data_IF_697745221209
#
_entry.id   IF_697745221209
#
_cell.length_a   1.000
_cell.length_b   1.000
_cell.length_c   1.000
_cell.angle_alpha   90.00
_cell.angle_beta   90.00
_cell.angle_gamma   90.00
#
_symmetry.space_group_name_H-M   'P 1'
#
loop_
_entity.id
_entity.type
_entity.pdbx_description
1 polymer ?
#
# COMPACT_ATOMS: atom_id res chain seq x y z
N UNK A 1 -34.53 2.97 -13.14
CA UNK A 1 -33.23 1.89 -13.67
C UNK A 1 -33.81 0.63 -14.16
N UNK A 2 -35.43 0.43 -13.89
CA UNK A 2 -35.52 -0.81 -14.91
C UNK A 2 -35.46 -0.68 -16.07
N UNK A 3 -35.63 0.94 -16.79
CA UNK A 3 -35.49 0.94 -17.89
C UNK A 3 -34.17 0.89 -18.77
N UNK A 4 -32.81 1.59 -18.36
CA UNK A 4 -31.72 1.09 -18.97
C UNK A 4 -31.88 -0.24 -19.00
N UNK A 5 -31.85 -1.24 -18.16
CA UNK A 5 -32.07 -2.47 -18.54
C UNK A 5 -33.09 -3.09 -20.02
N UNK A 6 -33.97 -2.29 -19.73
CA UNK A 6 -35.04 -3.24 -20.88
C UNK A 6 -34.54 -2.38 -22.20
N UNK A 7 -33.66 -0.84 -22.07
CA UNK A 7 -33.00 -0.89 -23.53
C UNK A 7 -32.11 -1.32 -23.59
N UNK A 8 -31.09 -2.12 -22.60
CA UNK A 8 -29.69 -2.60 -22.75
C UNK A 8 -30.26 -4.34 -23.19
N UNK A 9 -31.32 -4.81 -23.07
CA UNK A 9 -32.27 -6.06 -23.78
C UNK A 9 -32.75 -6.09 -24.90
N UNK A 10 -33.27 -4.77 -25.50
CA UNK A 10 -33.59 -4.63 -26.75
C UNK A 10 -32.46 -4.28 -27.38
N UNK A 11 -31.24 -3.79 -27.01
CA UNK A 11 -30.38 -3.84 -27.95
C UNK A 11 -29.79 -4.93 -28.25
N UNK A 12 -29.56 -6.13 -27.33
CA UNK A 12 -29.16 -7.77 -27.32
C UNK A 12 -29.98 -8.34 -28.34
N UNK A 13 -31.37 -8.06 -28.25
CA UNK A 13 -32.21 -8.66 -29.10
C UNK A 13 -32.09 -8.40 -30.68
N UNK A 14 -31.95 -7.28 -30.99
CA UNK A 14 -31.54 -6.27 -32.89
C UNK A 14 -30.02 -7.03 -32.60
N UNK A 15 -28.80 -6.77 -31.61
CA UNK A 15 -27.63 -7.28 -32.55
C UNK A 15 -27.67 -8.57 -32.37
N UNK A 16 -28.35 -9.42 -31.82
CA UNK A 16 -28.02 -11.21 -31.79
C UNK A 16 -29.43 -11.41 -33.06
N UNK A 17 -29.91 -10.56 -33.37
CA UNK A 17 -31.33 -11.30 -33.94
C UNK A 17 -32.53 -12.06 -33.93
N UNK A 18 -32.12 -12.76 -32.45
CA UNK A 18 -33.24 -13.40 -31.91
C UNK A 18 -33.53 -13.36 -30.54
N UNK A 19 -34.67 -13.18 -30.30
CA UNK A 19 -35.19 -13.50 -28.73
C UNK A 19 -34.32 -14.21 -27.86
N UNK A 20 -33.95 -15.59 -28.59
CA UNK A 20 -33.56 -16.54 -27.97
C UNK A 20 -31.93 -16.15 -27.76
N UNK A 21 -31.22 -15.86 -28.56
CA UNK A 21 -29.94 -15.40 -28.81
C UNK A 21 -29.59 -14.50 -27.86
N UNK A 22 -30.96 -13.50 -27.76
CA UNK A 22 -30.28 -12.28 -26.67
C UNK A 22 -30.30 -13.03 -25.21
N UNK A 23 -31.18 -14.19 -24.87
CA UNK A 23 -31.73 -14.48 -23.81
C UNK A 23 -30.26 -14.93 -23.33
N UNK A 24 -29.69 -15.68 -23.93
CA UNK A 24 -29.09 -16.81 -23.95
C UNK A 24 -27.43 -15.95 -23.49
N UNK A 25 -26.76 -14.52 -24.18
CA UNK A 25 -26.23 -13.79 -23.70
C UNK A 25 -26.39 -13.05 -22.19
N UNK A 26 -27.36 -12.53 -22.25
CA UNK A 26 -27.66 -11.55 -21.10
C UNK A 26 -27.82 -12.78 -19.64
N UNK A 27 -28.18 -14.06 -19.48
CA UNK A 27 -28.41 -15.07 -18.73
C UNK A 27 -30.42 -14.90 -18.21
N UNK A 28 -31.30 -15.26 -18.94
CA UNK A 28 -32.26 -14.88 -19.01
C UNK A 28 -33.56 -16.03 -19.96
N UNK A 29 -34.47 -15.45 -19.43
CA UNK A 29 -35.09 -16.91 -20.07
C UNK A 29 -35.71 -16.04 -21.06
N UNK A 30 -36.15 -16.79 -22.31
CA UNK A 30 -36.70 -16.22 -23.91
C UNK A 30 -37.72 -15.31 -23.51
N UNK A 31 -38.93 -16.09 -22.36
CA UNK A 31 -39.88 -15.20 -21.78
C UNK A 31 -39.78 -13.85 -21.36
N UNK A 32 -38.77 -14.28 -20.34
CA UNK A 32 -38.65 -12.91 -19.90
C UNK A 32 -38.12 -11.51 -20.40
N UNK A 33 -36.90 -11.70 -21.49
CA UNK A 33 -36.34 -10.99 -22.46
C UNK A 33 -37.89 -10.29 -23.64
N UNK A 34 -38.89 -11.53 -23.58
CA UNK A 34 -40.18 -10.67 -24.85
C UNK A 34 -40.67 -9.83 -23.92
N UNK A 35 -40.85 -10.34 -22.69
CA UNK A 35 -41.53 -9.02 -21.69
C UNK A 35 -40.96 -7.85 -21.51
N UNK A 36 -39.74 -8.02 -20.97
CA UNK A 36 -38.98 -6.36 -21.08
C UNK A 36 -39.12 -5.96 -22.19
N UNK A 37 -39.36 -6.33 -23.70
CA UNK A 37 -39.74 -5.63 -24.89
C UNK A 37 -40.89 -4.73 -24.97
N UNK A 38 -41.96 -5.69 -24.67
CA UNK A 38 -43.35 -6.17 -24.67
C UNK A 38 -43.76 -4.44 -23.11
N UNK A 39 -42.74 -4.54 -22.13
CA UNK A 39 -43.13 -3.74 -21.25
C UNK A 39 -42.25 -2.25 -21.65
N UNK A 40 -41.09 -2.43 -22.61
CA UNK A 40 -40.37 -0.90 -23.43
C UNK A 40 -41.75 -0.13 -24.42
N UNK A 41 -42.28 -1.35 -25.24
CA UNK A 41 -42.65 -0.81 -26.37
C UNK A 41 -43.99 -0.36 -25.70
N UNK A 42 -44.66 -0.76 -24.52
CA UNK A 42 -45.99 -0.54 -23.60
C UNK A 42 -45.82 0.76 -23.11
N UNK A 43 -44.93 0.80 -22.26
CA UNK A 43 -44.69 2.43 -21.39
C UNK A 43 -43.94 4.00 -22.69
N UNK A 44 -43.35 2.96 -23.71
CA UNK A 44 -43.39 4.44 -24.64
C UNK A 44 -44.15 4.31 -25.67
N UNK A 45 -45.27 3.50 -25.61
CA UNK A 45 -46.42 3.76 -26.75
C UNK A 45 -46.30 3.49 -28.33
N UNK A 46 -45.06 2.99 -28.14
CA UNK A 46 -44.28 2.99 -29.92
C UNK A 46 -43.99 1.25 -29.62
N UNK A 47 -44.03 1.05 -31.25
CA UNK A 47 -43.73 -0.45 -31.81
C UNK A 47 -42.15 -0.04 -31.92
N UNK A 48 -41.42 -0.90 -31.67
CA UNK A 48 -40.00 -0.86 -32.16
C UNK A 48 -40.15 -2.53 -32.87
N UNK A 49 -40.52 -3.75 -32.57
CA UNK A 49 -40.06 -4.76 -33.55
C UNK A 49 -41.48 -5.26 -34.20
N UNK A 50 -41.11 -5.57 -35.68
CA UNK A 50 -42.16 -6.31 -36.54
C UNK A 50 -42.26 -7.54 -35.57
N UNK A 51 -43.43 -8.23 -35.45
CA UNK A 51 -43.24 -9.64 -35.13
C UNK A 51 -43.59 -10.42 -36.55
N UNK A 52 -42.80 -11.11 -36.80
CA UNK A 52 -43.17 -12.49 -37.66
C UNK A 52 -42.05 -13.02 -37.12
N UNK A 53 -42.76 -14.25 -37.22
CA UNK A 53 -42.65 -16.08 -36.54
C UNK A 53 -41.12 -16.43 -36.80
N UNK A 54 -40.52 -15.91 -38.04
CA UNK A 54 -39.08 -16.16 -38.64
C UNK A 54 -38.01 -15.23 -38.74
N UNK A 55 -38.63 -13.91 -38.31
CA UNK A 55 -37.40 -12.57 -38.16
C UNK A 55 -37.71 -11.75 -37.50
N UNK A 56 -36.64 -11.11 -36.96
CA UNK A 56 -36.87 -9.95 -36.06
C UNK A 56 -36.55 -8.39 -37.60
N UNK A 57 -37.40 -7.45 -36.96
CA UNK A 57 -37.43 -6.56 -37.89
C UNK A 57 -37.99 -5.32 -37.14
N UNK A 58 -37.09 -4.29 -37.13
CA UNK A 58 -37.26 -3.33 -36.77
C UNK A 58 -38.42 -1.84 -37.39
N UNK A 59 -39.01 -1.41 -36.83
CA UNK A 59 -39.76 0.01 -37.37
C UNK A 59 -39.01 0.51 -37.22
N UNK A 60 -38.92 2.01 -38.21
CA UNK A 60 -38.52 2.88 -38.09
C UNK A 60 -38.07 3.57 -36.63
N UNK A 61 -39.07 3.66 -36.07
CA UNK A 61 -38.77 3.94 -34.35
C UNK A 61 -37.85 2.87 -33.82
N UNK A 62 -38.00 2.36 -33.84
CA UNK A 62 -37.10 0.98 -33.49
C UNK A 62 -35.57 1.34 -34.00
N UNK A 63 -35.26 1.19 -35.10
CA UNK A 63 -33.85 1.37 -35.93
C UNK A 63 -33.21 2.98 -35.53
N UNK A 64 -33.77 4.26 -35.37
CA UNK A 64 -33.42 5.23 -34.40
C UNK A 64 -32.85 5.04 -32.84
N UNK A 65 -34.24 4.30 -31.91
CA UNK A 65 -33.49 4.10 -31.04
C UNK A 65 -33.09 2.80 -30.30
N UNK A 66 -32.64 2.14 -31.26
CA UNK A 66 -31.53 1.14 -31.45
C UNK A 66 -29.79 1.94 -31.70
N UNK A 67 -29.90 2.96 -32.65
CA UNK A 67 -28.79 3.29 -32.62
C UNK A 67 -28.33 4.45 -31.32
N UNK A 68 -29.35 5.00 -30.60
CA UNK A 68 -29.16 5.25 -28.77
C UNK A 68 -28.82 4.07 -28.11
N UNK A 69 -29.60 3.05 -27.96
CA UNK A 69 -29.55 1.97 -26.92
C UNK A 69 -27.90 1.20 -27.12
N UNK A 70 -27.83 1.10 -28.37
CA UNK A 70 -26.24 0.42 -28.80
C UNK A 70 -25.22 1.29 -28.04
N UNK A 71 -25.20 2.71 -28.94
CA UNK A 71 -24.67 3.57 -27.87
C UNK A 71 -24.59 3.59 -26.30
N UNK A 72 -25.46 3.77 -25.54
CA UNK A 72 -25.75 3.60 -24.19
C UNK A 72 -24.75 2.04 -23.40
N UNK A 73 -25.37 1.02 -24.56
CA UNK A 73 -23.92 -0.43 -24.06
C UNK A 73 -22.98 -0.44 -24.59
N UNK A 74 -22.43 0.44 -25.53
CA UNK A 74 -21.45 0.41 -25.63
C UNK A 74 -20.67 1.23 -24.80
N UNK A 75 -21.00 2.26 -24.35
CA UNK A 75 -20.36 2.68 -23.24
C UNK A 75 -20.37 2.28 -21.64
N UNK A 76 -21.33 1.41 -21.69
CA UNK A 76 -21.46 0.68 -20.29
C UNK A 76 -20.37 -0.25 -20.08
N UNK A 77 -20.32 -1.26 -21.44
CA UNK A 77 -19.02 -2.16 -21.92
C UNK A 77 -17.51 -1.27 -21.43
N UNK A 78 -17.49 -0.25 -22.13
CA UNK A 78 -16.07 0.49 -22.18
C UNK A 78 -15.72 1.15 -20.40
N UNK A 79 -16.73 1.18 -20.00
CA UNK A 79 -17.12 1.64 -18.32
C UNK A 79 -16.30 0.20 -17.32
N UNK A 80 -17.02 -0.60 -18.17
CA UNK A 80 -16.44 -1.83 -17.52
C UNK A 80 -14.93 -2.62 -18.19
N UNK A 81 -14.67 -2.43 -18.92
CA UNK A 81 -13.21 -2.61 -19.20
C UNK A 81 -12.06 -1.64 -18.42
N UNK A 82 -12.85 -0.72 -18.39
CA UNK A 82 -11.92 0.38 -17.92
C UNK A 82 -11.55 -0.04 -16.24
N UNK A 83 -12.71 -0.14 -15.35
CA UNK A 83 -12.69 -0.91 -14.43
C UNK A 83 -11.68 -2.60 -14.20
N UNK A 84 -12.05 -3.31 -15.21
CA UNK A 84 -11.25 -4.59 -15.30
C UNK A 84 -9.43 -4.18 -15.42
N UNK A 85 -9.17 -3.46 -16.28
CA UNK A 85 -7.92 -3.03 -16.37
C UNK A 85 -7.41 -2.40 -15.31
N UNK A 86 -8.23 -1.46 -14.52
CA UNK A 86 -7.44 -1.04 -13.31
C UNK A 86 -7.33 -2.03 -12.33
N UNK A 87 -7.63 -3.57 -12.29
CA UNK A 87 -7.59 -4.89 -11.61
C UNK A 87 -6.15 -5.72 -12.49
N UNK A 88 -6.01 -4.94 -13.43
CA UNK A 88 -4.98 -6.20 -14.52
C UNK A 88 -3.62 -5.66 -14.27
N UNK A 89 -3.69 -4.24 -14.47
CA UNK A 89 -2.37 -3.54 -15.11
C UNK A 89 -2.15 -2.71 -14.07
N UNK A 90 -1.59 -1.98 -13.71
CA UNK A 90 -0.57 -0.69 -12.59
C UNK A 90 -0.90 0.29 -13.85
N UNK A 91 -1.71 1.25 -13.34
CA UNK A 91 -2.02 2.48 -13.87
C UNK A 91 -2.00 3.78 -13.11
N UNK A 92 -2.30 5.15 -14.18
CA UNK A 92 -2.79 5.88 -13.09
C UNK A 92 -1.26 6.61 -12.24
N UNK A 93 -1.84 7.03 -11.32
CA UNK A 93 -0.87 7.72 -9.91
C UNK A 93 -1.68 7.02 -8.81
N UNK A 94 -0.48 6.24 -8.35
CA UNK A 94 -0.40 5.57 -6.78
C UNK A 94 0.48 6.71 -6.00
N UNK A 95 0.04 6.92 -4.64
CA UNK A 95 -0.17 7.98 -3.52
C UNK A 95 0.70 6.77 -2.87
N UNK A 96 1.89 6.84 -2.08
CA UNK A 96 2.53 6.31 -1.14
C UNK A 96 2.62 7.17 -0.02
N UNK A 97 2.50 6.82 1.03
CA UNK A 97 2.91 8.03 2.49
C UNK A 97 3.68 6.71 2.69
N UNK A 98 4.90 7.72 3.51
CA UNK A 98 5.49 6.92 4.07
C UNK A 98 6.71 7.92 5.40
N UNK A 99 7.69 7.42 6.19
CA UNK A 99 8.18 7.98 7.07
C UNK A 99 9.23 8.76 5.69
N UNK A 100 10.21 9.65 6.31
CA UNK A 100 11.39 10.59 5.45
C UNK A 100 12.06 9.45 5.15
N UNK A 101 12.72 8.67 6.21
CA UNK A 101 13.43 7.59 6.50
C UNK A 101 13.74 6.78 5.45
N UNK A 102 12.05 6.25 4.44
CA UNK A 102 12.15 5.91 3.47
C UNK A 102 12.70 6.50 2.28
N UNK A 103 12.77 7.21 2.12
CA UNK A 103 13.40 8.03 1.17
C UNK A 103 14.52 7.30 0.73
N UNK A 104 15.48 7.09 1.01
CA UNK A 104 16.72 5.94 0.73
C UNK A 104 15.83 4.62 0.14
N UNK A 105 15.24 4.15 0.82
CA UNK A 105 14.47 2.36 -0.08
C UNK A 105 13.80 2.82 -1.42
N UNK A 106 12.85 3.94 -1.45
CA UNK A 106 11.85 4.16 -2.32
C UNK A 106 12.84 3.47 -3.85
N UNK A 107 13.28 3.84 -4.32
CA UNK A 107 14.36 3.63 -5.71
C UNK A 107 14.65 2.41 -5.83
N UNK A 108 15.61 1.72 -4.66
CA UNK A 108 16.04 0.20 -4.57
C UNK A 108 14.44 -0.68 -4.60
N UNK A 109 13.30 -0.21 -4.14
CA UNK A 109 12.12 -0.81 -3.57
C UNK A 109 11.24 -1.21 -5.05
N UNK A 110 11.05 -0.05 -5.48
CA UNK A 110 10.27 -0.10 -6.41
C UNK A 110 10.77 0.78 -8.32
N UNK A 111 11.74 1.20 -8.08
CA UNK A 111 12.64 1.39 -9.30
C UNK A 111 12.44 0.64 -10.59
N UNK A 112 12.81 -0.55 -10.35
CA UNK A 112 12.33 -1.72 -11.34
C UNK A 112 11.28 -2.06 -11.80
N UNK A 113 10.12 -1.48 -10.48
CA UNK A 113 9.02 -2.31 -11.52
C UNK A 113 8.28 -0.54 -11.62
N UNK A 114 8.51 0.34 -11.50
CA UNK A 114 8.47 2.09 -11.38
C UNK A 114 8.95 1.80 -13.57
N UNK A 115 9.52 1.41 -13.52
CA UNK A 115 10.40 1.24 -15.06
C UNK A 115 9.38 -0.09 -15.98
N UNK A 116 8.72 -0.71 -15.63
CA UNK A 116 8.10 -1.54 -15.97
C UNK A 116 6.97 -1.38 -16.40
N UNK A 117 6.03 -0.50 -15.73
CA UNK A 117 4.31 0.27 -16.15
C UNK A 117 5.50 2.10 -16.48
N UNK A 118 5.39 2.29 -17.56
CA UNK A 118 5.67 3.90 -18.00
C UNK A 118 4.26 4.51 -17.70
N UNK A 119 3.00 3.88 -17.62
CA UNK A 119 1.76 4.47 -17.40
C UNK A 119 1.62 5.08 -16.00
N UNK A 120 2.34 4.43 -14.95
CA UNK A 120 2.46 4.42 -13.41
C UNK A 120 2.76 5.86 -12.78
N UNK A 121 2.45 6.18 -12.21
CA UNK A 121 2.96 7.92 -11.99
C UNK A 121 3.32 7.29 -10.20
N UNK A 122 4.31 7.66 -9.63
CA UNK A 122 4.13 7.62 -8.00
C UNK A 122 4.15 9.07 -7.71
N UNK A 123 3.12 9.36 -6.48
CA UNK A 123 3.59 10.15 -5.50
C UNK A 123 3.63 9.78 -4.21
N UNK A 124 5.67 9.79 -3.43
CA UNK A 124 5.37 9.93 -2.77
C UNK A 124 5.72 11.11 -1.94
N UNK A 125 4.92 10.63 -0.83
CA UNK A 125 4.23 11.18 0.49
C UNK A 125 5.67 10.89 1.76
N UNK A 126 6.60 11.81 1.91
CA UNK A 126 7.12 11.72 2.90
C UNK A 126 6.98 12.59 4.31
N UNK A 127 6.78 12.30 5.37
CA UNK A 127 6.72 12.86 6.28
C UNK A 127 6.76 11.87 7.77
N UNK A 128 6.88 12.60 8.55
CA UNK A 128 7.87 11.89 9.86
C UNK A 128 6.62 12.05 10.56
N UNK A 129 5.78 13.49 10.67
CA UNK A 129 4.21 13.57 11.20
C UNK A 129 3.03 12.50 10.56
N UNK A 130 1.67 12.52 11.33
CA UNK A 130 1.16 11.63 11.01
C UNK A 130 0.29 12.48 9.81
N UNK A 131 0.20 12.51 8.70
CA UNK A 131 -0.54 12.48 7.48
C UNK A 131 -2.41 11.70 8.00
N UNK A 132 -2.91 12.98 7.50
CA UNK A 132 -4.27 12.59 7.21
C UNK A 132 -4.13 11.85 6.10
N UNK A 133 -4.40 10.14 6.07
CA UNK A 133 -4.72 9.68 4.76
C UNK A 133 -5.43 9.82 3.80
N UNK A 134 -6.81 10.30 4.39
CA UNK A 134 -7.81 10.38 3.51
C UNK A 134 -7.71 12.04 2.80
N UNK A 135 -7.50 12.61 3.21
CA UNK A 135 -7.16 14.26 2.97
C UNK A 135 -6.33 13.88 2.11
N UNK A 136 -5.44 13.73 2.25
CA UNK A 136 -3.81 13.86 1.38
C UNK A 136 -4.51 12.17 0.46
N UNK A 137 -5.46 11.83 0.17
CA UNK A 137 -5.36 10.47 -0.78
C UNK A 137 -4.75 9.66 -1.12
N UNK A 138 -3.93 9.19 0.21
CA UNK A 138 -3.55 8.21 0.19
C UNK A 138 -4.19 7.09 -0.47
N UNK A 139 -3.33 6.34 -1.38
CA UNK A 139 -3.16 4.64 -1.53
C UNK A 139 -2.84 3.69 -0.62
N UNK A 140 -1.55 3.90 -0.39
CA UNK A 140 -0.65 3.07 0.19
C UNK A 140 -0.14 3.87 1.36
N UNK A 141 0.29 3.33 2.38
CA UNK A 141 0.75 4.17 3.86
C UNK A 141 2.17 3.09 4.26
N UNK A 142 3.38 3.25 3.80
CA UNK A 142 4.01 2.00 5.39
C UNK A 142 4.41 3.20 6.79
N UNK A 143 4.03 2.04 7.57
CA UNK A 143 4.11 2.43 8.76
C UNK A 143 5.18 1.53 9.57
N UNK A 144 5.74 2.20 10.45
CA UNK A 144 6.74 1.70 11.77
C UNK A 144 6.50 2.01 12.45
N UNK A 145 7.07 0.59 13.60
CA UNK A 145 6.46 0.53 14.94
C UNK A 145 4.72 -0.14 15.10
N UNK A 146 4.60 0.37 16.26
CA UNK A 146 3.20 -0.18 16.91
C UNK A 146 1.99 0.67 16.21
N UNK A 147 1.30 0.25 15.55
CA UNK A 147 -0.15 0.59 15.00
C UNK A 147 -1.08 1.42 16.09
N UNK A 148 -1.44 2.68 15.73
CA UNK A 148 -2.52 3.00 16.75
C UNK A 148 -3.49 2.19 16.15
N UNK A 149 -4.91 2.26 16.65
CA UNK A 149 -6.08 2.09 16.40
C UNK A 149 -6.32 2.77 15.22
N UNK A 150 -7.06 1.89 13.81
CA UNK A 150 -7.66 2.95 13.10
C UNK A 150 -8.52 2.17 12.05
N UNK A 151 -9.59 2.86 11.56
CA UNK A 151 -10.49 1.90 10.17
C UNK A 151 -9.70 1.76 9.12
N UNK A 152 -8.37 1.23 9.09
CA UNK A 152 -7.96 1.61 7.85
C UNK A 152 -6.90 -0.40 7.96
N UNK A 153 -6.99 -0.98 6.88
CA UNK A 153 -6.38 -2.23 6.95
C UNK A 153 -5.19 -2.61 6.91
N UNK A 154 -4.47 -2.90 8.24
CA UNK A 154 -3.19 -2.79 8.16
C UNK A 154 -2.56 -4.18 7.77
N UNK A 155 -1.53 -5.01 7.12
CA UNK A 155 -0.51 -5.94 6.44
C UNK A 155 0.53 -5.76 6.68
N UNK A 156 1.24 -6.89 8.04
CA UNK A 156 2.68 -6.93 7.96
C UNK A 156 3.25 -7.27 6.97
N UNK A 157 4.37 -6.22 6.66
CA UNK A 157 5.04 -6.61 5.42
C UNK A 157 6.52 -7.34 5.69
N UNK A 158 7.32 -6.93 7.01
CA UNK A 158 8.48 -7.43 7.39
C UNK A 158 8.35 -6.77 9.13
N UNK A 159 9.81 -7.45 9.75
CA UNK A 159 10.37 -6.88 10.97
C UNK A 159 11.80 -6.57 10.21
N UNK A 160 12.65 -5.46 11.32
CA UNK A 160 13.88 -5.70 11.45
C UNK A 160 14.28 -5.51 12.74
N UNK A 161 15.56 -6.15 13.40
CA UNK A 161 15.99 -6.03 14.57
C UNK A 161 16.42 -4.43 14.82
N UNK A 162 16.20 -4.05 15.92
CA UNK A 162 17.13 -3.14 16.19
C UNK A 162 18.09 -3.42 16.51
N UNK A 163 19.12 -2.84 16.48
CA UNK A 163 20.49 -2.07 17.12
C UNK A 163 20.78 -1.31 17.81
N UNK A 164 21.61 -1.04 19.11
CA UNK A 164 22.17 -0.18 19.43
C UNK A 164 23.66 -0.31 18.79
N UNK A 165 23.65 1.21 18.45
CA UNK A 165 24.60 1.95 17.90
C UNK A 165 25.50 2.92 18.31
N UNK A 166 26.66 3.54 17.90
CA UNK A 166 27.91 4.28 17.96
C UNK A 166 28.66 4.68 17.31
N UNK A 167 29.37 5.67 17.29
CA UNK A 167 30.19 5.98 15.87
C UNK A 167 31.49 5.86 17.02
N UNK A 168 32.51 4.94 16.07
CA UNK A 168 33.58 4.80 16.13
C UNK A 168 34.81 5.66 17.30
N UNK A 169 34.65 6.75 17.05
CA UNK A 169 35.17 7.84 17.74
C UNK A 169 34.36 7.91 19.10
N UNK A 170 33.34 7.73 19.67
CA UNK A 170 32.55 7.58 20.87
C UNK A 170 33.05 6.24 21.11
N UNK A 171 33.28 5.10 21.06
CA UNK A 171 33.60 4.06 21.32
C UNK A 171 35.67 4.29 22.25
N UNK A 172 35.56 4.68 21.20
CA UNK A 172 37.17 5.71 21.74
C UNK A 172 37.45 6.33 22.88
N UNK A 173 36.61 6.75 22.86
CA UNK A 173 36.50 8.22 23.95
C UNK A 173 35.95 6.84 25.74
N UNK A 174 35.43 5.40 25.15
CA UNK A 174 35.45 5.24 26.43
C UNK A 174 36.33 4.38 26.97
N UNK A 175 37.02 3.92 27.89
CA UNK A 175 37.66 2.77 28.57
C UNK A 175 38.05 1.39 27.97
N UNK A 176 36.28 1.28 27.50
CA UNK A 176 36.76 -0.15 26.78
C UNK A 176 35.33 -0.59 26.57
N UNK A 177 34.58 -1.03 25.20
CA UNK A 177 33.67 -1.84 24.62
C UNK A 177 32.70 -2.00 25.42
N UNK A 178 31.66 -1.64 25.20
CA UNK A 178 30.53 -1.67 26.37
C UNK A 178 30.17 -3.61 26.07
N UNK A 179 30.44 -4.42 27.13
CA UNK A 179 29.78 -5.79 26.92
C UNK A 179 28.55 -5.80 27.67
N UNK A 180 28.16 -4.97 28.68
CA UNK A 180 26.70 -5.15 29.05
C UNK A 180 25.68 -4.02 28.93
N UNK A 181 24.28 -4.26 29.10
CA UNK A 181 23.27 -3.05 28.74
C UNK A 181 23.33 -1.73 29.75
N UNK A 182 23.85 -2.02 31.24
CA UNK A 182 23.78 -1.40 32.16
C UNK A 182 25.19 -0.60 31.93
N UNK A 183 26.33 -0.73 31.61
CA UNK A 183 27.45 0.22 31.02
C UNK A 183 26.89 1.55 29.85
N UNK A 184 25.43 1.18 29.53
CA UNK A 184 25.45 2.25 28.40
C UNK A 184 24.32 3.35 29.25
N UNK A 185 24.33 3.16 30.95
CA UNK A 185 23.28 3.54 31.29
C UNK A 185 23.16 5.62 31.50
N UNK A 186 24.81 5.76 31.80
CA UNK A 186 25.44 7.10 31.94
C UNK A 186 25.70 7.78 30.14
N UNK A 187 26.06 6.83 29.03
CA UNK A 187 25.57 7.46 28.11
C UNK A 187 24.69 8.64 27.64
N UNK A 188 25.63 9.19 26.76
CA UNK A 188 24.63 10.54 26.37
C UNK A 188 23.53 9.41 25.05
N UNK A 189 22.70 9.49 24.95
CA UNK A 189 21.48 9.26 24.57
C UNK A 189 20.82 10.35 23.50
N UNK A 190 20.66 9.23 22.58
CA UNK A 190 19.92 10.21 21.13
C UNK A 190 18.74 8.99 20.38
N UNK A 191 17.09 9.98 20.71
CA UNK A 191 16.30 9.11 20.21
C UNK A 191 15.26 10.03 19.41
N UNK A 192 14.48 8.88 18.47
CA UNK A 192 13.30 9.59 17.98
C UNK A 192 12.54 9.67 18.95
N UNK A 193 11.73 11.22 19.11
CA UNK A 193 10.53 10.77 19.87
C UNK A 193 9.50 12.42 19.11
N UNK A 194 8.74 12.14 19.47
CA UNK A 194 7.12 13.27 18.97
C UNK A 194 6.93 13.95 19.30
N UNK A 195 7.31 13.40 20.88
CA UNK A 195 6.17 13.72 22.55
C UNK A 195 8.00 14.79 23.12
N UNK A 196 6.99 15.82 24.12
CA UNK A 196 7.87 16.50 25.05
C UNK A 196 8.23 15.51 26.12
N UNK A 197 8.62 14.60 26.34
CA UNK A 197 9.37 13.38 27.33
C UNK A 197 9.59 12.57 26.43
N UNK A 198 11.31 12.16 26.34
CA UNK A 198 11.92 11.69 25.73
C UNK A 198 12.32 10.69 26.60
N UNK A 199 12.12 9.91 27.21
CA UNK A 199 12.98 8.53 28.27
C UNK A 199 13.30 7.21 27.26
N UNK A 200 14.41 6.96 27.43
CA UNK A 200 15.06 6.20 26.82
C UNK A 200 14.48 4.99 27.70
N UNK A 201 13.65 3.71 26.75
CA UNK A 201 13.83 2.59 27.47
C UNK A 201 13.37 1.28 26.54
N UNK A 202 14.79 0.44 26.90
CA UNK A 202 15.50 -0.67 25.80
C UNK A 202 14.78 -1.95 26.89
N UNK A 203 14.32 -2.67 26.64
CA UNK A 203 14.29 -4.10 26.52
C UNK A 203 15.67 -4.95 26.30
N UNK A 204 16.36 -5.16 26.72
CA UNK A 204 17.58 -5.98 26.26
C UNK A 204 17.52 -7.91 27.04
N UNK A 205 17.86 -8.05 26.12
CA UNK A 205 17.92 -10.55 26.28
C UNK A 205 18.88 -10.88 25.36
N UNK A 206 19.57 -11.30 26.56
CA UNK A 206 21.12 -12.21 25.86
C UNK A 206 20.74 -13.45 25.13
N UNK A 207 21.22 -13.75 24.14
CA UNK A 207 20.53 -14.43 23.18
C UNK A 207 21.20 -16.03 23.28
N UNK A 208 22.32 -16.06 24.33
CA UNK A 208 22.51 -17.09 24.40
C UNK A 208 22.15 -17.76 26.18
N UNK A 209 22.04 -16.63 27.05
CA UNK A 209 21.93 -17.17 28.19
C UNK A 209 20.48 -16.93 28.85
N UNK A 210 19.62 -15.78 27.94
CA UNK A 210 18.26 -14.92 28.10
C UNK A 210 18.21 -14.58 29.29
N UNK A 211 19.30 -13.76 29.72
CA UNK A 211 19.01 -12.67 30.67
C UNK A 211 18.98 -12.01 29.95
N UNK A 212 17.75 -11.09 31.01
CA UNK A 212 17.25 -9.46 30.66
C UNK A 212 17.42 -8.87 31.40
N UNK A 213 17.71 -7.45 30.50
CA UNK A 213 17.97 -6.03 31.19
C UNK A 213 17.19 -5.21 30.87
N UNK A 214 16.52 -4.31 31.88
CA UNK A 214 16.02 -3.58 31.34
C UNK A 214 16.56 -2.08 31.28
N UNK A 215 16.80 -1.06 30.43
CA UNK A 215 17.70 0.12 30.40
C UNK A 215 16.02 1.29 30.39
N UNK A 216 16.37 2.08 31.41
CA UNK A 216 15.45 3.44 31.24
C UNK A 216 16.78 4.74 31.93
N UNK A 217 16.58 5.47 30.61
CA UNK A 217 17.47 6.86 31.59
C UNK A 217 17.07 7.83 30.37
N UNK A 218 17.02 9.45 30.25
CA UNK A 218 16.90 10.60 29.82
C UNK A 218 17.58 10.32 28.54
N UNK A 219 16.85 10.80 27.56
CA UNK A 219 17.79 11.02 26.20
C UNK A 219 18.87 12.74 26.39
N UNK A 220 19.74 12.42 26.07
CA UNK A 220 20.45 13.71 26.07
C UNK A 220 20.43 14.64 24.37
N UNK A 221 19.83 13.75 23.51
CA UNK A 221 19.35 14.55 21.79
C UNK A 221 18.01 14.24 21.76
N UNK A 222 17.31 14.77 21.38
CA UNK A 222 15.81 14.23 20.99
C UNK A 222 15.52 14.65 19.25
N UNK A 223 15.14 14.10 18.62
CA UNK A 223 14.37 14.49 17.25
C UNK A 223 13.21 13.60 16.82
N UNK A 224 12.61 14.72 16.16
CA UNK A 224 11.24 14.12 15.50
C UNK A 224 11.61 13.12 14.26
N UNK A 225 12.90 13.71 13.69
CA UNK A 225 13.31 12.86 12.09
C UNK A 225 14.35 11.74 12.48
N UNK A 226 14.25 10.39 12.14
CA UNK A 226 15.32 9.58 12.23
C UNK A 226 16.20 9.29 11.70
N UNK A 227 16.76 9.72 10.31
CA UNK A 227 18.06 10.58 9.95
C UNK A 227 18.82 11.20 10.67
N UNK A 228 18.20 12.64 11.01
CA UNK A 228 18.74 13.23 12.07
C UNK A 228 19.58 12.29 13.51
N UNK A 229 18.74 11.26 13.83
CA UNK A 229 19.32 10.89 15.34
C UNK A 229 20.12 9.93 14.48
N UNK A 230 20.39 9.09 13.41
CA UNK A 230 21.59 8.35 12.86
C UNK A 230 22.79 9.47 12.59
N UNK A 231 22.75 10.54 12.03
CA UNK A 231 23.89 11.41 11.32
C UNK A 231 24.46 11.94 12.93
N UNK A 232 23.35 12.50 14.18
CA UNK A 232 24.27 12.42 15.13
C UNK A 232 24.73 11.44 16.05
N UNK A 233 24.01 10.11 15.83
CA UNK A 233 24.68 9.50 16.29
C UNK A 233 26.65 8.83 15.25
N UNK A 234 25.98 9.12 14.34
CA UNK A 234 27.62 8.75 13.27
C UNK A 234 28.39 9.94 13.68
N UNK A 235 28.42 11.31 13.97
CA UNK A 235 28.91 12.06 14.33
C UNK A 235 29.80 11.98 15.78
N UNK A 236 29.74 11.09 16.38
CA UNK A 236 29.76 10.68 18.06
C UNK A 236 29.42 11.24 18.68
N UNK A 237 28.28 12.05 18.89
CA UNK A 237 27.80 12.48 20.08
C UNK A 237 26.83 11.94 20.87
N UNK A 238 26.69 10.63 20.46
CA UNK A 238 26.27 9.22 21.52
C UNK A 238 25.79 8.05 21.21
N UNK A 239 24.94 7.45 22.08
CA UNK A 239 24.34 6.16 21.60
C UNK A 239 22.78 6.22 21.20
N UNK A 240 22.43 5.67 19.88
CA UNK A 240 21.11 5.71 19.47
C UNK A 240 20.64 3.81 19.32
N UNK A 241 19.60 3.68 19.65
CA UNK A 241 18.67 2.29 19.17
C UNK A 241 18.29 3.07 17.81
N UNK A 242 18.92 2.01 16.25
CA UNK A 242 18.01 2.24 15.16
C UNK A 242 18.06 1.18 14.81
N UNK A 243 17.18 0.63 13.89
CA UNK A 243 16.73 -0.06 12.77
C UNK A 243 17.44 -0.85 11.99
N UNK A 244 17.91 -2.06 11.99
CA UNK A 244 18.82 -2.40 11.11
C UNK A 244 18.70 -1.62 9.41
N UNK A 245 17.62 -1.63 9.41
CA UNK A 245 17.19 -1.39 7.97
C UNK A 245 17.43 0.14 7.71
N UNK A 246 17.77 0.83 9.23
CA UNK A 246 18.58 2.08 8.02
C UNK A 246 20.01 2.25 8.60
N UNK A 247 20.75 1.58 9.71
CA UNK A 247 22.03 1.41 10.38
C UNK A 247 22.91 0.49 9.36
N UNK A 248 22.21 -0.36 8.71
CA UNK A 248 23.36 -1.51 8.39
C UNK A 248 24.47 -0.68 7.03
N UNK A 249 23.88 0.06 6.02
CA UNK A 249 25.09 0.75 5.51
C UNK A 249 26.05 1.58 6.08
N UNK A 250 25.79 2.05 7.66
CA UNK A 250 26.76 2.95 8.19
C UNK A 250 27.18 2.04 9.09
N UNK A 251 26.98 1.03 9.31
CA UNK A 251 27.86 0.05 10.44
C UNK A 251 28.78 -0.75 9.10
N UNK A 252 27.90 -0.86 7.86
CA UNK A 252 29.16 -1.47 6.49
C UNK A 252 30.02 -0.53 6.37
N UNK A 253 30.33 0.55 5.89
CA UNK A 253 30.79 1.77 5.96
C UNK A 253 32.07 1.99 7.28
N UNK A 254 31.33 1.26 8.29
CA UNK A 254 32.23 1.46 9.84
C UNK A 254 32.06 3.31 9.91
N UNK A 255 30.94 3.83 9.20
CA UNK A 255 30.99 5.32 10.32
C UNK A 255 30.09 4.51 11.97
N UNK A 256 29.47 3.62 11.78
CA UNK A 256 28.44 2.94 12.94
C UNK A 256 29.04 1.63 13.49
N UNK A 257 28.86 1.39 14.44
CA UNK A 257 29.89 -0.09 15.16
C UNK A 257 28.27 -0.49 16.21
N UNK A 258 27.65 -1.24 15.61
CA UNK A 258 26.78 -2.43 16.42
C UNK A 258 27.40 -2.31 17.75
N UNK A 259 26.59 -1.81 18.98
CA UNK A 259 27.51 -2.45 20.32
C UNK A 259 26.23 -3.75 20.65
N UNK A 260 26.70 -4.52 21.80
CA UNK A 260 26.20 -5.84 22.37
C UNK A 260 25.47 -6.54 21.33
N UNK A 261 26.42 -7.10 19.94
CA UNK A 261 25.54 -7.62 19.24
C UNK A 261 25.43 -9.25 19.92
N UNK A 262 25.24 -9.61 21.01
CA UNK A 262 25.10 -10.72 21.46
C UNK A 262 23.53 -10.44 22.54
N UNK A 263 22.93 -8.81 22.24
CA UNK A 263 21.93 -8.43 22.99
C UNK A 263 20.54 -8.07 21.68
N UNK A 264 19.66 -8.91 22.53
CA UNK A 264 18.45 -8.54 21.46
C UNK A 264 17.61 -7.15 22.15
N UNK A 265 17.49 -6.43 21.56
CA UNK A 265 16.69 -5.14 21.61
C UNK A 265 15.40 -5.02 21.13
N UNK A 266 14.73 -5.91 19.83
CA UNK A 266 13.55 -5.99 20.03
C UNK A 266 13.49 -5.67 18.35
N UNK A 267 12.50 -5.75 17.95
CA UNK A 267 12.24 -5.34 15.95
C UNK A 267 11.40 -4.32 15.93
N UNK A 268 11.63 -3.35 14.93
CA UNK A 268 10.50 -2.84 14.53
C UNK A 268 9.70 -3.55 13.85
N UNK A 269 8.49 -3.63 13.47
CA UNK A 269 7.59 -3.94 12.84
C UNK A 269 7.33 -3.02 11.50
N UNK A 270 7.12 -3.46 10.53
CA UNK A 270 6.70 -2.66 9.09
C UNK A 270 5.41 -3.20 8.54
N UNK A 271 4.69 -1.98 8.31
CA UNK A 271 3.09 -2.00 7.91
C UNK A 271 3.13 -1.59 6.67
N UNK A 272 2.09 -2.49 5.75
CA UNK A 272 1.70 -1.52 4.86
C UNK A 272 0.11 -1.29 5.68
N UNK A 273 -0.19 -0.47 4.97
CA UNK A 273 -1.79 0.04 5.55
C UNK A 273 -2.60 1.13 4.07
N UNK A 274 -3.53 0.39 4.22
CA UNK A 274 -4.64 0.70 3.18
C UNK A 274 -6.21 0.64 3.53
N UNK A 275 -6.56 1.67 2.91
CA UNK A 275 -8.32 2.22 3.29
C UNK A 275 -9.24 0.78 3.11
N UNK A 276 -8.49 -0.43 2.55
CA UNK A 276 -9.97 -0.93 2.18
C UNK A 276 -8.69 -2.54 1.24
N UNK A 277 -9.64 -3.53 2.23
CA UNK A 277 -8.78 -4.99 2.24
C UNK A 277 -9.21 -5.35 1.31
N UNK A 278 -10.23 -5.90 0.63
CA UNK A 278 -10.80 -6.30 -1.36
C UNK A 278 -10.92 -5.07 -1.87
N UNK A 279 -10.69 -6.03 -3.28
CA UNK A 279 -10.49 -4.76 -4.08
C UNK A 279 -9.86 -3.45 -4.62
N UNK A 280 -8.55 -4.08 -3.90
CA UNK A 280 -7.14 -3.06 -3.96
C UNK A 280 -6.99 -3.06 -6.14
N UNK A 281 -6.69 -1.85 -6.27
CA UNK A 281 -6.30 -1.80 -7.46
C UNK A 281 -5.02 -2.63 -7.73
N UNK A 282 -4.22 -3.07 -9.02
CA UNK A 282 -3.23 -3.60 -8.92
C UNK A 282 -2.12 -2.91 -8.60
N UNK A 283 -2.12 -1.52 -8.79
CA UNK A 283 -0.94 -0.75 -8.67
C UNK A 283 -0.39 -0.78 -6.92
N UNK A 284 -1.52 -0.98 -6.27
CA UNK A 284 -1.61 -0.90 -4.45
C UNK A 284 -1.08 -2.30 -4.16
N UNK A 285 -1.45 -3.34 -5.36
CA UNK A 285 -1.37 -4.81 -4.87
C UNK A 285 -0.07 -5.00 -5.33
N UNK A 286 0.65 -5.05 -6.20
CA UNK A 286 1.85 -5.08 -6.99
C UNK A 286 2.85 -4.21 -6.11
N UNK A 287 2.52 -2.77 -5.76
CA UNK A 287 3.34 -1.98 -4.98
C UNK A 287 3.44 -2.87 -3.64
N UNK A 288 2.63 -3.29 -2.87
CA UNK A 288 2.26 -4.22 -1.76
C UNK A 288 3.94 -5.51 -1.63
N UNK A 289 3.32 -5.64 -2.97
CA UNK A 289 4.10 -7.21 -3.55
C UNK A 289 5.62 -6.71 -3.70
N UNK A 290 6.57 -5.69 -4.54
CA UNK A 290 7.32 -5.22 -4.28
C UNK A 290 8.16 -4.82 -2.91
N UNK A 291 7.40 -3.89 -2.30
CA UNK A 291 7.82 -3.25 -0.90
C UNK A 291 8.33 -4.57 -0.39
N UNK A 292 7.49 -5.42 0.07
CA UNK A 292 7.74 -6.90 1.12
C UNK A 292 8.64 -7.93 0.24
N UNK A 293 9.08 -7.81 -0.83
CA UNK A 293 10.30 -8.59 -1.69
C UNK A 293 11.62 -7.80 -1.23
N UNK A 294 11.52 -6.13 -1.40
CA UNK A 294 12.70 -5.93 -1.10
C UNK A 294 12.84 -5.80 0.20
N UNK A 295 11.85 -5.79 1.21
CA UNK A 295 12.19 -6.00 2.05
C UNK A 295 12.53 -7.05 3.21
N UNK A 296 12.18 -8.11 2.56
CA UNK A 296 12.81 -9.27 2.95
C UNK A 296 14.16 -9.79 2.06
N UNK A 297 14.67 -9.01 1.41
CA UNK A 297 16.05 -9.55 1.05
C UNK A 297 17.02 -8.65 1.71
N UNK A 298 16.71 -7.43 1.89
CA UNK A 298 17.65 -6.92 3.00
C UNK A 298 17.49 -7.26 4.35
N UNK A 299 16.31 -7.95 4.91
CA UNK A 299 16.53 -8.88 6.14
C UNK A 299 17.48 -10.00 6.10
N UNK A 300 17.32 -10.63 4.94
CA UNK A 300 18.52 -12.01 4.86
C UNK A 300 20.13 -11.29 4.67
N UNK A 301 20.23 -10.27 4.58
CA UNK A 301 21.84 -9.15 4.43
C UNK A 301 22.22 -8.79 5.46
N UNK A 302 21.22 -9.02 7.05
CA UNK A 302 21.41 -8.40 7.86
C UNK A 302 21.47 -9.25 9.27
N UNK A 303 21.17 -10.96 9.12
CA UNK A 303 21.76 -11.59 9.96
C UNK A 303 23.13 -12.25 9.87
#
# INVERSE_FOLDING_TARGET
MDDLKRMAVFAAVVQHGSMTAAARILGMSPSAVSQHIRQLERESQVTLLHRSTRQIALTDAGQRFYAQCATLTAAADRARAELAAEQQDPSGELRLAAPVGFARHAGPALGAWLARFPQLRLRLLLDDAPIDLIQARVDLALRFGPLADSNWVARKLASTPNWLCAAPQWIQAQSAMPLHPAQLAQAAWLTLNRHDHADIHVQAQHVETGETYALQTPAHIVSNHQGAVQQLCEAGLGVALLSALDAASAVQQGTLVRLLPQWDVGQLSIWAVTPQRDAQPAKVRQAIQELQAYLSVVRGTQT
#
